data_IF_321400740184
#
_entry.id   IF_321400740184
#
_cell.length_a   1.000
_cell.length_b   1.000
_cell.length_c   1.000
_cell.angle_alpha   90.00
_cell.angle_beta   90.00
_cell.angle_gamma   90.00
#
_symmetry.space_group_name_H-M   'P 1'
#
loop_
_entity.id
_entity.type
_entity.pdbx_description
1 polymer ?
#
# COMPACT_ATOMS: atom_id res chain seq x y z
N UNK A 1 7.41 -8.55 -2.08
CA UNK A 1 8.78 -9.26 -2.45
C UNK A 1 8.84 -10.33 -1.30
N UNK A 2 8.47 -10.40 -0.12
CA UNK A 2 8.81 -11.60 0.24
C UNK A 2 7.94 -13.10 -0.43
N UNK A 3 6.90 -12.83 -0.95
CA UNK A 3 6.16 -13.74 -1.41
C UNK A 3 6.44 -14.01 -2.42
N UNK A 4 7.08 -13.42 -3.54
CA UNK A 4 7.75 -13.89 -4.72
C UNK A 4 9.41 -14.34 -4.55
N UNK A 5 9.81 -14.15 -3.71
CA UNK A 5 10.54 -15.18 -3.20
C UNK A 5 10.45 -16.28 -2.82
N UNK A 6 9.16 -16.30 -1.92
CA UNK A 6 9.03 -17.47 -1.22
C UNK A 6 8.77 -18.76 -2.40
N UNK A 7 8.08 -17.78 -3.81
CA UNK A 7 7.77 -19.37 -5.07
C UNK A 7 9.40 -19.43 -5.68
N UNK A 8 10.22 -17.94 -5.94
CA UNK A 8 11.13 -18.41 -6.15
C UNK A 8 12.47 -19.15 -5.76
N UNK A 9 12.35 -19.32 -4.11
CA UNK A 9 13.27 -19.97 -3.34
C UNK A 9 13.07 -21.91 -3.84
N UNK A 10 11.30 -21.70 -3.76
CA UNK A 10 10.73 -22.93 -4.15
C UNK A 10 10.74 -23.94 -5.28
N UNK A 11 10.78 -22.76 -6.32
CA UNK A 11 11.55 -22.93 -7.85
C UNK A 11 12.90 -23.13 -7.93
N UNK A 12 14.07 -23.15 -7.02
CA UNK A 12 15.60 -23.51 -7.07
C UNK A 12 15.91 -22.58 -7.74
N UNK A 13 15.41 -20.86 -7.78
CA UNK A 13 16.19 -19.54 -8.05
C UNK A 13 17.02 -18.79 -8.11
N UNK A 14 17.05 -18.89 -6.60
CA UNK A 14 18.17 -18.45 -5.58
C UNK A 14 18.30 -17.13 -5.34
N UNK A 15 17.09 -16.74 -5.03
CA UNK A 15 16.26 -15.29 -4.92
C UNK A 15 16.89 -14.14 -4.21
N UNK A 16 17.92 -12.91 -4.41
CA UNK A 16 18.24 -12.68 -3.80
C UNK A 16 16.82 -11.45 -3.32
N UNK A 17 16.88 -10.77 -2.20
CA UNK A 17 15.98 -9.68 -1.82
C UNK A 17 16.81 -8.86 -1.10
N UNK A 18 16.26 -7.34 -1.65
CA UNK A 18 16.61 -6.19 -1.24
C UNK A 18 15.85 -5.48 -0.21
N UNK A 19 15.86 -5.48 1.05
CA UNK A 19 14.83 -5.33 2.04
C UNK A 19 14.45 -3.53 1.65
N UNK A 20 15.41 -2.48 1.09
CA UNK A 20 15.63 -1.24 1.41
C UNK A 20 15.39 -0.83 2.85
N UNK A 21 15.15 0.88 3.20
CA UNK A 21 15.39 1.48 4.47
C UNK A 21 14.19 0.88 5.71
N UNK A 22 13.24 0.64 4.99
CA UNK A 22 11.90 -0.23 6.29
C UNK A 22 11.62 -1.38 5.72
N UNK A 23 12.28 -2.68 5.94
CA UNK A 23 12.21 -3.95 6.03
C UNK A 23 10.35 -4.49 6.30
N UNK A 24 10.02 -4.99 5.45
CA UNK A 24 8.52 -5.61 5.48
C UNK A 24 7.18 -4.44 5.06
N UNK A 25 7.83 -2.89 4.64
CA UNK A 25 7.11 -1.70 3.94
C UNK A 25 6.19 -1.42 4.60
N UNK A 26 4.91 -0.93 4.41
CA UNK A 26 4.15 -0.33 4.74
C UNK A 26 2.82 -0.89 5.98
N UNK A 27 3.11 -2.43 5.90
CA UNK A 27 2.57 -3.36 6.82
C UNK A 27 2.46 -3.19 8.08
N UNK A 28 4.17 -2.77 8.09
CA UNK A 28 4.53 -2.87 9.44
C UNK A 28 4.20 -1.63 10.44
N UNK A 29 3.57 -0.69 9.68
CA UNK A 29 3.23 0.16 10.81
C UNK A 29 1.67 0.28 10.59
N UNK A 30 0.80 -1.30 10.65
CA UNK A 30 -0.26 -1.65 10.75
C UNK A 30 -0.17 -2.28 12.17
N UNK A 31 -1.34 -1.79 13.00
CA UNK A 31 -1.40 -2.87 14.07
C UNK A 31 -1.95 -4.13 13.83
N UNK A 32 -3.11 -4.29 13.69
CA UNK A 32 -4.26 -5.49 13.37
C UNK A 32 -4.42 -5.53 11.87
N UNK A 33 -4.12 -6.80 11.24
CA UNK A 33 -4.42 -7.65 10.17
C UNK A 33 -5.43 -8.61 9.84
N UNK A 34 -6.62 -8.48 9.88
CA UNK A 34 -7.57 -8.88 9.79
C UNK A 34 -8.13 -9.87 8.06
N UNK A 35 -7.77 -9.10 7.02
CA UNK A 35 -8.17 -9.51 5.95
C UNK A 35 -6.80 -10.20 5.40
N UNK A 36 -6.16 -11.10 5.65
CA UNK A 36 -4.89 -11.59 5.50
C UNK A 36 -5.58 -12.77 5.35
N UNK A 37 -5.82 -14.09 4.76
CA UNK A 37 -5.81 -15.16 4.85
C UNK A 37 -5.33 -16.43 5.61
N UNK A 38 -5.55 -16.91 6.41
CA UNK A 38 -4.68 -17.73 7.12
C UNK A 38 -4.46 -17.45 8.67
N UNK A 39 -4.60 -16.04 8.99
CA UNK A 39 -4.97 -15.85 10.32
C UNK A 39 -6.42 -15.19 10.76
N UNK A 40 -6.69 -16.35 11.36
CA UNK A 40 -8.25 -16.18 11.66
C UNK A 40 -8.52 -15.22 12.58
N UNK A 41 -7.26 -15.05 13.45
CA UNK A 41 -7.39 -14.04 14.98
C UNK A 41 -6.83 -12.57 14.51
N UNK A 42 -6.95 -12.70 13.44
CA UNK A 42 -6.22 -11.61 12.74
C UNK A 42 -4.30 -11.11 13.39
N UNK A 43 -4.15 -10.51 12.88
CA UNK A 43 -2.15 -10.61 13.44
C UNK A 43 -1.70 -9.18 12.82
N UNK A 44 -0.87 -8.66 13.86
CA UNK A 44 -0.22 -7.49 13.62
C UNK A 44 0.78 -7.31 12.23
N UNK A 45 0.85 -6.35 11.86
CA UNK A 45 1.55 -6.44 10.48
C UNK A 45 3.02 -6.90 10.85
N UNK A 46 3.75 -6.54 11.84
CA UNK A 46 5.60 -6.86 12.02
C UNK A 46 5.06 -7.99 12.65
N UNK A 47 4.59 -8.60 12.85
CA UNK A 47 4.51 -10.51 12.99
C UNK A 47 4.43 -10.97 11.89
N UNK A 48 2.98 -10.36 10.72
CA UNK A 48 2.86 -11.08 9.50
C UNK A 48 3.71 -10.92 8.63
N UNK A 49 4.94 -10.02 8.56
CA UNK A 49 5.64 -9.40 7.50
C UNK A 49 7.39 -10.79 8.40
N UNK A 50 7.53 -10.92 9.38
CA UNK A 50 8.17 -11.62 9.77
C UNK A 50 8.20 -12.92 9.66
N UNK A 51 7.11 -13.35 10.06
CA UNK A 51 6.65 -14.65 9.29
C UNK A 51 6.65 -14.89 8.11
N UNK A 52 6.96 -14.33 7.02
CA UNK A 52 6.71 -14.14 5.58
C UNK A 52 8.23 -13.70 5.22
N UNK A 53 8.65 -13.03 5.77
CA UNK A 53 10.10 -13.17 5.80
C UNK A 53 11.35 -14.71 6.31
N UNK A 54 10.29 -14.81 7.44
CA UNK A 54 11.03 -16.46 8.02
C UNK A 54 10.87 -17.38 6.87
N UNK A 55 9.47 -17.35 6.43
CA UNK A 55 9.34 -18.56 5.52
C UNK A 55 10.40 -18.17 3.75
N UNK A 56 10.23 -17.20 3.39
CA UNK A 56 11.35 -16.86 2.32
C UNK A 56 13.21 -17.64 2.32
N UNK A 57 13.48 -16.78 3.99
CA UNK A 57 14.99 -17.22 4.44
C UNK A 57 14.66 -19.16 4.35
N UNK A 58 13.61 -19.79 4.69
CA UNK A 58 13.34 -21.01 5.17
C UNK A 58 13.58 -21.73 3.71
N UNK A 59 13.35 -21.31 2.62
CA UNK A 59 13.11 -21.66 1.16
C UNK A 59 14.33 -20.70 0.64
N UNK A 60 15.67 -20.49 0.96
CA UNK A 60 17.02 -20.19 0.72
C UNK A 60 17.46 -18.51 0.07
N UNK A 61 16.01 -18.12 0.31
CA UNK A 61 16.19 -16.64 -0.26
C UNK A 61 17.40 -15.70 0.84
N UNK A 62 17.78 -15.52 -0.27
CA UNK A 62 19.16 -14.57 0.47
C UNK A 62 18.63 -13.03 0.72
N UNK A 63 18.54 -12.59 1.68
CA UNK A 63 17.53 -11.61 2.16
C UNK A 63 19.38 -10.14 2.67
N UNK A 64 18.81 -9.29 1.89
CA UNK A 64 20.03 -8.29 2.38
C UNK A 64 19.11 -6.87 2.22
N UNK A 65 20.03 -6.38 3.35
CA UNK A 65 19.79 -5.07 3.60
C UNK A 65 20.24 -3.79 2.44
N UNK A 66 19.70 -2.59 2.28
CA UNK A 66 20.69 -1.63 1.43
C UNK A 66 19.14 -1.05 0.49
N UNK A 67 19.54 -0.26 0.08
CA UNK A 67 19.21 0.76 -1.45
C UNK A 67 19.17 0.68 -1.94
N UNK A 68 18.09 -0.32 -3.61
CA UNK A 68 18.87 0.30 -4.99
C UNK A 68 18.79 1.57 -4.88
N UNK A 69 19.75 1.71 -5.99
CA UNK A 69 20.14 3.06 -6.11
C UNK A 69 20.21 3.49 -7.78
N UNK A 70 20.50 2.47 -8.19
CA UNK A 70 20.74 2.38 -9.63
C UNK A 70 20.36 1.02 -10.55
N UNK A 71 19.56 0.93 -12.03
CA UNK A 71 19.57 0.04 -12.13
C UNK A 71 20.12 -0.18 -13.97
N UNK A 72 20.54 -1.47 -14.33
CA UNK A 72 20.85 -1.05 -15.91
C UNK A 72 19.99 -2.47 -16.53
N UNK A 73 19.17 -2.38 -17.48
CA UNK A 73 18.35 -3.28 -18.16
C UNK A 73 18.84 -3.51 -19.37
N UNK A 74 19.85 -2.56 -20.11
CA UNK A 74 20.31 -2.32 -21.48
C UNK A 74 20.19 -4.21 -22.45
N UNK A 75 20.54 -4.97 -20.95
CA UNK A 75 21.20 -6.03 -21.48
C UNK A 75 21.04 -7.39 -20.24
N UNK A 76 20.83 -8.79 -20.42
CA UNK A 76 21.09 -9.76 -19.49
C UNK A 76 22.77 -9.76 -19.62
N UNK A 77 23.02 -10.30 -18.17
CA UNK A 77 22.23 -10.08 -16.71
C UNK A 77 22.47 -8.74 -16.29
N UNK A 78 20.92 -8.52 -15.82
CA UNK A 78 20.79 -7.50 -15.15
C UNK A 78 21.51 -6.61 -13.93
N UNK A 79 22.18 -5.59 -14.20
CA UNK A 79 23.26 -4.56 -13.04
C UNK A 79 22.17 -3.76 -12.44
N UNK A 80 21.95 -4.07 -11.00
CA UNK A 80 21.72 -3.24 -9.92
C UNK A 80 22.56 -2.83 -9.14
N UNK A 81 22.75 -1.74 -8.57
CA UNK A 81 23.91 -1.20 -7.53
C UNK A 81 23.41 -0.91 -6.11
N UNK A 82 23.85 -1.12 -5.28
CA UNK A 82 23.27 -1.20 -3.98
C UNK A 82 24.10 -0.16 -2.84
N UNK A 83 23.03 0.74 -2.59
CA UNK A 83 23.98 1.51 -1.59
C UNK A 83 25.22 2.46 -2.62
N UNK A 84 24.66 3.23 -3.58
CA UNK A 84 25.50 3.46 -4.63
C UNK A 84 26.93 3.10 -4.72
N UNK A 85 27.10 1.75 -4.01
CA UNK A 85 28.66 0.57 -4.07
C UNK A 85 28.97 -0.66 -4.14
N UNK A 86 27.69 -1.10 -4.03
CA UNK A 86 28.06 -2.77 -4.62
C UNK A 86 27.45 -2.87 -5.79
N UNK A 87 27.47 -3.47 -6.53
CA UNK A 87 27.00 -3.90 -7.66
C UNK A 87 26.64 -5.15 -7.98
N UNK A 88 25.55 -5.96 -8.05
CA UNK A 88 25.10 -7.03 -8.19
C UNK A 88 24.51 -7.40 -9.31
N UNK A 89 24.27 -8.74 -10.30
CA UNK A 89 24.26 -8.87 -11.26
C UNK A 89 22.59 -10.48 -11.54
N UNK A 90 21.53 -9.89 -12.31
CA UNK A 90 20.30 -10.95 -12.04
C UNK A 90 20.17 -11.15 -13.31
N UNK A 91 19.13 -12.25 -13.32
CA UNK A 91 19.14 -12.70 -14.80
C UNK A 91 17.52 -12.70 -14.95
N UNK A 92 16.85 -11.77 -13.94
CA UNK A 92 15.71 -11.14 -13.80
C UNK A 92 15.66 -11.05 -12.64
N UNK A 93 14.53 -9.25 -12.77
CA UNK A 93 14.07 -8.58 -11.59
C UNK A 93 12.85 -8.57 -11.27
N UNK A 94 12.48 -8.40 -10.54
CA UNK A 94 10.92 -8.23 -9.86
C UNK A 94 10.86 -6.98 -8.67
N UNK A 95 10.07 -6.04 -9.63
CA UNK A 95 10.69 -4.60 -8.66
C UNK A 95 9.12 -4.64 -7.76
N UNK A 96 9.26 -4.91 -6.46
CA UNK A 96 8.41 -5.27 -5.39
C UNK A 96 8.14 -3.68 -4.22
N UNK A 97 8.72 -2.74 -4.88
CA UNK A 97 8.76 -0.97 -4.05
C UNK A 97 7.55 -0.76 -3.18
N UNK A 98 6.90 -1.19 -3.39
CA UNK A 98 5.79 -0.71 -2.62
C UNK A 98 5.05 0.43 -2.86
N UNK A 99 4.47 1.12 -1.70
CA UNK A 99 3.68 2.30 -1.89
C UNK A 99 4.03 3.17 -0.88
N UNK A 100 3.95 4.26 -0.51
CA UNK A 100 3.78 5.42 0.93
C UNK A 100 2.47 5.96 0.75
N UNK A 101 1.91 5.84 1.89
CA UNK A 101 0.17 6.97 1.68
C UNK A 101 0.84 7.73 1.90
N UNK A 102 0.41 9.15 0.51
CA UNK A 102 0.20 10.20 0.69
C UNK A 102 -0.51 11.01 2.34
N UNK A 103 0.04 11.55 2.75
CA UNK A 103 -1.14 12.54 4.06
C UNK A 103 -1.25 13.76 3.44
N UNK A 104 -2.15 14.56 4.40
CA UNK A 104 -2.15 16.13 3.99
C UNK A 104 -1.47 16.49 4.41
N UNK A 105 -0.75 16.41 5.57
CA UNK A 105 0.03 17.15 6.44
C UNK A 105 -0.42 17.53 7.65
N UNK A 106 -1.46 17.94 7.57
CA UNK A 106 -1.92 18.44 9.08
C UNK A 106 -1.50 18.29 10.44
N UNK A 107 -1.29 19.39 11.46
CA UNK A 107 -0.43 18.83 12.48
C UNK A 107 -1.34 17.73 12.83
N UNK A 108 -2.19 17.66 13.52
CA UNK A 108 -2.65 16.58 14.24
C UNK A 108 -3.11 15.21 13.00
N UNK A 109 -3.03 15.00 12.00
CA UNK A 109 -2.85 13.86 11.17
C UNK A 109 -1.84 12.24 12.23
N UNK A 110 -1.17 12.46 12.20
CA UNK A 110 -0.47 11.68 13.60
C UNK A 110 -1.33 11.43 14.57
N UNK A 111 -1.69 12.62 15.47
CA UNK A 111 -2.04 12.26 16.48
C UNK A 111 -3.82 11.32 16.58
N UNK A 112 -4.09 11.53 15.24
CA UNK A 112 -5.59 10.47 14.93
C UNK A 112 -5.17 9.58 13.82
N UNK A 113 -4.05 8.74 13.28
CA UNK A 113 -4.08 7.98 12.70
C UNK A 113 -4.71 6.27 13.09
N UNK A 114 -4.81 5.97 12.72
CA UNK A 114 -5.96 4.58 13.42
C UNK A 114 -6.77 4.85 14.26
N UNK A 115 -7.15 5.94 14.95
CA UNK A 115 -8.17 6.61 15.38
C UNK A 115 -9.28 7.44 14.59
N UNK A 116 -9.31 7.45 13.66
CA UNK A 116 -10.22 7.92 13.08
C UNK A 116 -9.44 8.21 11.12
N UNK A 117 -8.56 8.78 11.09
CA UNK A 117 -7.65 9.24 10.32
C UNK A 117 -6.59 7.79 9.51
N UNK A 118 -6.86 7.51 8.43
CA UNK A 118 -6.11 6.41 7.54
C UNK A 118 -6.21 6.76 6.31
N UNK A 119 -5.52 6.18 5.41
CA UNK A 119 -4.79 6.25 4.21
C UNK A 119 -5.03 4.64 3.10
N UNK A 120 -6.04 3.98 3.94
CA UNK A 120 -6.32 2.63 3.34
C UNK A 120 -8.20 1.99 3.46
N UNK A 121 -8.41 2.16 2.83
CA UNK A 121 -10.39 1.97 3.27
C UNK A 121 -10.56 0.55 3.03
N UNK A 122 -9.78 -0.15 2.70
CA UNK A 122 -9.78 -1.31 2.80
C UNK A 122 -9.21 -2.32 3.58
N UNK A 123 -8.48 -1.36 4.64
CA UNK A 123 -7.43 -1.89 5.80
C UNK A 123 -8.42 -1.60 6.63
N UNK A 124 -9.01 -0.66 6.72
CA UNK A 124 -9.90 0.36 8.28
C UNK A 124 -11.10 0.42 7.99
N UNK A 125 -11.67 0.30 6.67
CA UNK A 125 -13.16 1.00 6.06
C UNK A 125 -14.21 -0.18 6.92
N UNK A 126 -13.79 -1.05 7.68
CA UNK A 126 -14.52 -2.17 8.89
C UNK A 126 -15.09 -1.63 9.76
N UNK A 127 -13.91 -0.90 10.84
CA UNK A 127 -14.06 -0.32 11.99
C UNK A 127 -15.47 1.17 11.63
N UNK A 128 -15.68 1.63 10.34
CA UNK A 128 -16.28 2.82 10.35
C UNK A 128 -17.81 2.04 9.72
N UNK A 129 -17.79 1.30 9.55
CA UNK A 129 -19.37 0.42 9.32
C UNK A 129 -20.66 1.20 9.74
N UNK A 130 -21.49 1.79 9.08
CA UNK A 130 -22.74 2.79 9.42
C UNK A 130 -22.42 4.10 9.89
N UNK A 131 -21.11 4.79 9.47
CA UNK A 131 -20.85 5.76 10.32
C UNK A 131 -20.78 6.68 8.92
N UNK A 132 -20.77 8.09 8.60
CA UNK A 132 -20.30 8.89 7.83
C UNK A 132 -19.25 8.84 8.01
N UNK A 133 -18.41 9.41 6.84
CA UNK A 133 -16.69 9.15 6.69
C UNK A 133 -16.55 10.31 5.49
N UNK A 134 -15.75 11.06 4.88
CA UNK A 134 -14.96 11.61 4.16
C UNK A 134 -13.80 11.05 3.49
N UNK A 135 -13.30 11.18 2.37
CA UNK A 135 -12.42 10.88 1.07
C UNK A 135 -11.67 12.04 1.03
N UNK A 136 -10.69 12.74 1.18
CA UNK A 136 -10.04 13.96 0.46
C UNK A 136 -8.94 13.48 -0.78
N UNK A 137 -9.81 13.58 -1.53
CA UNK A 137 -8.53 14.09 -2.77
C UNK A 137 -10.01 13.46 -4.27
N UNK A 138 -9.40 13.78 -5.46
CA UNK A 138 -10.26 13.65 -6.57
C UNK A 138 -9.89 13.22 -8.01
N UNK A 139 -8.42 11.88 -7.49
CA UNK A 139 -8.02 11.28 -8.45
C UNK A 139 -8.62 9.71 -8.20
N UNK A 140 -8.32 8.91 -9.09
CA UNK A 140 -8.46 7.26 -8.99
C UNK A 140 -8.74 6.58 -7.34
N UNK A 141 -7.44 6.75 -7.23
CA UNK A 141 -7.76 6.24 -5.49
C UNK A 141 -8.55 7.08 -4.62
N UNK A 142 -8.78 7.89 -5.14
CA UNK A 142 -10.18 8.46 -3.98
C UNK A 142 -11.08 8.49 -4.40
N UNK A 143 -11.49 7.87 -5.71
CA UNK A 143 -13.46 7.79 -6.14
C UNK A 143 -12.97 5.97 -5.93
N UNK A 144 -11.90 5.31 -5.82
CA UNK A 144 -12.06 3.89 -5.76
C UNK A 144 -12.45 3.95 -4.21
N UNK A 145 -11.56 4.36 -3.28
CA UNK A 145 -11.49 4.32 -1.79
C UNK A 145 -13.39 4.48 -1.40
N UNK A 146 -13.56 6.04 -2.22
CA UNK A 146 -15.11 6.65 -1.58
C UNK A 146 -15.84 5.03 -2.16
N UNK A 147 -15.99 4.90 -3.38
CA UNK A 147 -16.89 3.56 -3.52
C UNK A 147 -16.71 2.72 -2.85
N UNK A 148 -15.70 2.12 -3.04
CA UNK A 148 -15.60 0.83 -1.45
C UNK A 148 -16.10 1.08 -0.28
N UNK A 149 -15.74 2.69 0.60
CA UNK A 149 -16.10 2.91 1.80
C UNK A 149 -17.82 2.87 1.76
N UNK A 150 -18.45 3.18 0.74
CA UNK A 150 -19.95 3.40 0.37
C UNK A 150 -20.52 2.12 0.74
N UNK A 151 -20.31 0.81 0.68
CA UNK A 151 -20.72 -0.24 0.59
C UNK A 151 -20.65 -0.24 2.17
N UNK A 152 -19.50 -0.01 3.17
CA UNK A 152 -19.98 0.02 4.39
C UNK A 152 -20.27 1.14 5.31
N UNK A 153 -19.84 2.49 4.91
CA UNK A 153 -20.81 3.59 5.55
C UNK A 153 -21.88 4.37 5.21
N UNK A 154 -22.93 4.53 6.07
CA UNK A 154 -23.74 5.18 6.00
C UNK A 154 -23.76 6.57 4.93
N UNK A 155 -22.81 7.11 4.53
CA UNK A 155 -22.86 8.27 4.15
C UNK A 155 -21.16 8.55 3.53
N UNK A 156 -20.58 8.85 2.57
CA UNK A 156 -19.33 9.60 2.14
C UNK A 156 -19.34 10.41 1.50
N UNK A 157 -18.58 11.63 2.24
CA UNK A 157 -18.07 12.99 1.48
C UNK A 157 -17.11 12.94 0.73
N UNK A 158 -16.91 12.68 -0.54
CA UNK A 158 -15.73 13.31 -1.15
C UNK A 158 -15.00 14.81 -0.86
N UNK A 159 -14.35 15.26 -0.40
CA UNK A 159 -13.56 16.55 -0.21
C UNK A 159 -12.60 17.10 -0.92
N UNK A 160 -12.88 17.67 -2.55
CA UNK A 160 -12.46 17.93 -3.19
C UNK A 160 -11.73 19.15 -3.48
N UNK A 161 -10.97 19.54 -3.73
CA UNK A 161 -10.34 21.12 -3.98
C UNK A 161 -10.21 21.63 -5.25
N UNK A 162 -10.61 21.30 -6.00
CA UNK A 162 -11.05 21.75 -7.13
C UNK A 162 -12.62 21.35 -7.41
N UNK A 163 -12.88 22.19 -8.51
CA UNK A 163 -14.01 22.37 -9.25
C UNK A 163 -14.40 21.00 -10.26
N UNK A 164 -13.52 20.26 -10.38
CA UNK A 164 -13.82 18.59 -11.14
C UNK A 164 -12.47 17.43 -10.02
N UNK A 165 -13.17 16.42 -10.50
CA UNK A 165 -12.13 15.62 -10.37
C UNK A 165 -11.28 15.18 -11.46
N UNK A 166 -10.04 14.72 -11.28
CA UNK A 166 -9.04 14.21 -12.01
C UNK A 166 -9.06 12.75 -12.65
N UNK A 167 -9.94 12.16 -11.92
CA UNK A 167 -10.10 10.44 -11.76
C UNK A 167 -10.65 10.04 -13.28
N UNK A 168 -9.71 8.83 -13.89
CA UNK A 168 -10.54 8.36 -14.97
C UNK A 168 -12.38 8.50 -15.19
N UNK A 169 -13.00 8.81 -16.32
CA UNK A 169 -14.14 8.89 -16.54
C UNK A 169 -14.85 7.63 -16.01
N UNK A 170 -14.18 6.89 -16.19
CA UNK A 170 -15.43 5.47 -15.61
C UNK A 170 -15.67 5.26 -13.80
N UNK A 171 -14.57 6.10 -13.28
CA UNK A 171 -14.23 6.52 -11.61
C UNK A 171 -15.01 7.38 -11.31
N UNK A 172 -15.00 8.33 -11.92
CA UNK A 172 -15.90 9.51 -11.98
C UNK A 172 -17.70 9.17 -12.14
N UNK A 173 -17.92 8.62 -12.74
CA UNK A 173 -19.65 7.95 -13.03
C UNK A 173 -19.75 7.48 -12.24
N UNK A 174 -19.01 6.32 -11.17
CA UNK A 174 -19.11 5.47 -10.51
C UNK A 174 -19.62 6.42 -9.05
N UNK A 175 -18.59 7.52 -8.82
CA UNK A 175 -18.60 7.97 -7.42
C UNK A 175 -20.05 9.20 -7.49
N UNK A 176 -20.56 9.70 -8.61
CA UNK A 176 -21.40 10.50 -9.04
C UNK A 176 -22.99 10.04 -9.18
N UNK A 177 -22.88 8.33 -9.42
CA UNK A 177 -23.99 7.84 -9.69
C UNK A 177 -24.33 7.13 -8.23
N UNK A 178 -23.58 7.06 -7.50
CA UNK A 178 -23.75 6.65 -6.06
C UNK A 178 -24.37 7.36 -4.60
N UNK A 179 -25.61 6.28 -4.56
CA UNK A 179 -26.59 7.72 -3.94
C UNK A 179 -25.93 8.09 -2.47
N UNK A 180 -24.72 6.83 -2.20
CA UNK A 180 -24.11 7.21 -0.93
C UNK A 180 -23.05 8.25 -0.55
N UNK A 181 -22.83 8.73 -1.80
CA UNK A 181 -21.55 9.50 -2.09
C UNK A 181 -21.82 11.07 -2.71
N UNK A 182 -21.32 11.85 -1.95
CA UNK A 182 -21.80 13.19 -1.84
C UNK A 182 -19.97 13.74 -2.28
N UNK A 183 -19.95 14.89 -3.38
CA UNK A 183 -18.74 15.29 -3.50
C UNK A 183 -19.03 16.62 -3.84
N UNK A 184 -18.05 17.50 -2.56
CA UNK A 184 -17.61 18.80 -1.97
C UNK A 184 -16.82 19.47 -2.98
N UNK A 185 -17.11 19.95 -3.99
CA UNK A 185 -16.23 20.58 -4.61
C UNK A 185 -15.67 22.63 -4.31
N UNK A 186 -14.40 22.46 -4.32
CA UNK A 186 -13.79 23.74 -4.05
C UNK A 186 -13.65 23.76 -2.76
N UNK A 187 -13.12 22.49 -1.78
CA UNK A 187 -13.81 22.39 -0.12
C UNK A 187 -12.19 22.04 0.13
N UNK A 188 -11.49 22.01 0.80
CA UNK A 188 -10.32 21.60 1.83
C UNK A 188 -10.53 21.50 2.99
N UNK A 189 -9.48 20.40 3.60
CA UNK A 189 -9.74 20.27 5.23
C UNK A 189 -8.55 21.37 5.72
N UNK A 190 -8.59 21.76 7.02
CA UNK A 190 -7.85 22.28 7.84
C UNK A 190 -7.52 21.72 9.41
#
# INVERSE_FOLDING_TARGET
GYTAAIYAGRANLSPVVIEGTQPGGQLTTTTDIENFPGYPQGISGSDMMEDLRNQALRFGADIRRGMITSVDFSSAPYKLTIDAEKDIEADTVIIATGASAKYLGLEDENKYRGLGVSACATCDGFFYRRKVVAVVGGGDTACEEATYLSNLASKVYMIVRKDYLRASNIMQERVKNNPKIEILFNTQTE
#
